data_IF_965524130684
#
_entry.id   IF_965524130684
#
_cell.length_a   1.000
_cell.length_b   1.000
_cell.length_c   1.000
_cell.angle_alpha   90.00
_cell.angle_beta   90.00
_cell.angle_gamma   90.00
#
_symmetry.space_group_name_H-M   'P 1'
#
loop_
_entity.id
_entity.type
_entity.pdbx_description
1 polymer ?
#
# COMPACT_ATOMS: atom_id res chain seq x y z
N UNK A 1 12.26 -27.76 0.06
CA UNK A 1 11.36 -26.49 -0.81
C UNK A 1 10.35 -25.66 0.14
N UNK A 2 10.77 -24.83 0.11
CA UNK A 2 9.93 -23.30 0.73
C UNK A 2 8.65 -23.39 -0.18
N UNK A 3 7.46 -23.47 0.21
CA UNK A 3 5.96 -22.88 -0.24
C UNK A 3 6.29 -21.77 -0.56
N UNK A 4 5.97 -21.47 -2.07
CA UNK A 4 6.37 -20.28 -2.56
C UNK A 4 4.92 -19.54 -2.81
N UNK A 5 4.79 -18.85 -1.43
CA UNK A 5 3.34 -18.51 -0.81
C UNK A 5 3.18 -17.50 -1.31
N UNK A 6 1.70 -17.16 -1.66
CA UNK A 6 1.22 -15.41 -1.95
C UNK A 6 1.48 -14.72 -1.37
N UNK A 7 2.27 -13.93 -2.05
CA UNK A 7 2.60 -12.66 -1.78
C UNK A 7 2.15 -12.07 -0.26
N UNK A 8 3.30 -11.64 0.45
CA UNK A 8 3.26 -11.08 1.88
C UNK A 8 2.41 -9.76 1.59
N UNK A 9 1.27 -9.65 2.78
CA UNK A 9 0.10 -8.48 2.81
C UNK A 9 0.56 -7.18 2.45
N UNK A 10 2.35 -7.16 3.25
CA UNK A 10 2.95 -5.60 3.21
C UNK A 10 3.41 -5.28 1.70
N UNK A 11 3.80 -6.35 0.71
CA UNK A 11 4.18 -6.50 -0.32
C UNK A 11 2.83 -5.85 -1.17
N UNK A 12 1.66 -6.68 -0.68
CA UNK A 12 0.68 -6.66 -1.86
C UNK A 12 0.43 -5.11 -1.69
N UNK A 13 0.32 -4.45 -0.08
CA UNK A 13 0.01 -3.31 0.26
C UNK A 13 0.78 -1.78 -0.47
N UNK A 14 2.20 -2.81 -0.91
CA UNK A 14 3.31 -1.51 -1.39
C UNK A 14 3.04 -1.44 -2.58
N UNK A 15 2.57 -2.55 -3.26
CA UNK A 15 2.24 -2.29 -4.74
C UNK A 15 1.13 -1.41 -4.92
N UNK A 16 0.08 -1.75 -3.98
CA UNK A 16 -1.19 -0.69 -4.22
C UNK A 16 -0.91 0.55 -4.28
N UNK A 17 -0.27 1.29 -3.16
CA UNK A 17 0.51 2.20 -2.69
C UNK A 17 1.00 2.96 -4.34
N UNK A 18 1.61 1.99 -4.60
CA UNK A 18 2.94 2.49 -5.58
C UNK A 18 2.08 2.18 -6.95
N UNK A 19 1.18 2.13 -7.21
CA UNK A 19 0.32 1.64 -8.53
C UNK A 19 -0.66 2.73 -8.54
N UNK A 20 -1.36 3.06 -7.09
CA UNK A 20 -2.28 4.51 -7.49
C UNK A 20 -1.00 5.72 -7.19
N UNK A 21 -0.33 5.62 -6.95
CA UNK A 21 0.52 6.38 -6.79
C UNK A 21 1.45 7.03 -8.41
N UNK A 22 1.38 6.20 -9.54
CA UNK A 22 1.38 5.85 -10.62
C UNK A 22 0.45 6.41 -11.08
N UNK A 23 -1.07 5.97 -11.36
CA UNK A 23 -1.95 6.71 -11.86
C UNK A 23 -2.23 8.63 -11.31
N UNK A 24 -1.69 8.55 -10.23
CA UNK A 24 -1.83 10.26 -10.02
C UNK A 24 -0.49 10.96 -10.52
N UNK A 25 0.35 9.99 -11.13
CA UNK A 25 2.09 10.97 -11.67
C UNK A 25 2.68 11.50 -10.50
N UNK A 26 2.36 11.21 -9.03
CA UNK A 26 3.15 11.60 -8.10
C UNK A 26 4.75 10.87 -8.03
N UNK A 27 5.33 11.45 -7.35
CA UNK A 27 6.89 11.00 -7.48
C UNK A 27 6.47 10.42 -5.66
N UNK A 28 7.36 10.14 -5.37
CA UNK A 28 7.59 8.92 -3.44
C UNK A 28 7.97 10.97 -3.03
N UNK A 29 8.50 11.55 -3.24
CA UNK A 29 8.54 13.27 -2.75
C UNK A 29 7.22 13.73 -2.53
N UNK A 30 6.85 13.34 -4.02
CA UNK A 30 5.09 14.20 -3.87
C UNK A 30 4.71 14.00 -3.03
N UNK A 31 4.07 12.70 -2.79
CA UNK A 31 3.63 11.86 -1.83
C UNK A 31 3.85 12.00 -0.47
N UNK A 32 5.31 11.89 -0.05
CA UNK A 32 5.49 12.21 1.23
C UNK A 32 5.31 13.66 1.92
N UNK A 33 4.79 14.39 0.71
CA UNK A 33 4.82 16.17 1.04
C UNK A 33 3.28 15.94 1.68
N UNK A 34 2.43 15.29 0.18
CA UNK A 34 0.87 15.12 0.64
C UNK A 34 0.33 14.43 2.12
N UNK A 35 1.12 13.05 2.34
CA UNK A 35 0.72 12.46 3.53
C UNK A 35 1.62 13.03 4.59
N UNK A 36 2.24 13.74 4.69
CA UNK A 36 3.03 14.27 5.72
C UNK A 36 4.24 13.43 6.33
N UNK A 37 4.18 11.85 5.35
CA UNK A 37 5.07 10.80 5.75
C UNK A 37 6.40 10.92 4.92
N UNK A 38 7.39 10.49 5.89
CA UNK A 38 8.74 10.93 5.33
C UNK A 38 8.92 9.85 4.29
N UNK A 39 9.84 10.79 3.50
CA UNK A 39 9.82 9.77 1.78
C UNK A 39 10.79 8.19 2.03
N UNK A 40 11.52 8.23 2.41
CA UNK A 40 12.22 7.31 2.59
C UNK A 40 10.91 5.98 3.44
N UNK A 41 10.44 6.53 4.58
CA UNK A 41 9.13 5.39 4.98
C UNK A 41 7.99 5.52 3.66
N UNK A 42 7.60 6.08 2.61
CA UNK A 42 7.05 5.82 1.68
C UNK A 42 7.09 4.43 0.55
N UNK A 43 8.96 4.98 0.40
CA UNK A 43 10.03 3.97 -0.10
C UNK A 43 9.83 2.50 0.29
N UNK A 44 9.73 2.35 1.70
CA UNK A 44 9.96 1.22 2.77
C UNK A 44 8.37 0.43 2.33
N UNK A 45 7.43 1.65 2.59
CA UNK A 45 5.95 0.71 2.64
C UNK A 45 5.90 0.30 0.84
N UNK A 46 6.45 1.38 0.23
CA UNK A 46 6.05 0.01 -1.66
C UNK A 46 7.05 -1.08 -1.84
N UNK A 47 8.07 -0.97 -0.98
CA UNK A 47 8.79 -2.68 -0.84
C UNK A 47 8.29 -3.68 0.29
N UNK A 48 7.27 -3.04 0.23
CA UNK A 48 6.38 -3.89 1.95
C UNK A 48 7.25 -4.48 3.02
N UNK A 49 8.03 -3.46 3.09
CA UNK A 49 9.53 -3.59 4.24
C UNK A 49 8.63 -3.09 5.51
N UNK A 50 7.60 -2.64 5.59
CA UNK A 50 6.73 -1.55 6.75
C UNK A 50 5.10 -2.28 7.03
N UNK A 51 4.88 -2.21 8.28
CA UNK A 51 3.52 -2.10 8.57
C UNK A 51 2.78 -0.94 9.15
N UNK A 52 2.71 -0.22 8.11
CA UNK A 52 1.96 0.95 8.66
C UNK A 52 0.78 1.14 9.58
N UNK A 53 0.81 1.59 10.67
CA UNK A 53 -0.61 2.18 11.09
C UNK A 53 -1.75 2.48 10.50
N UNK A 54 -2.41 1.91 11.13
CA UNK A 54 -4.09 2.30 10.28
C UNK A 54 -3.78 4.41 10.40
N UNK A 55 -3.77 4.91 11.66
CA UNK A 55 -3.52 6.47 11.11
C UNK A 55 -2.54 6.95 9.66
N UNK A 56 -1.42 6.23 9.27
CA UNK A 56 -0.88 6.66 8.47
C UNK A 56 -1.05 6.09 7.09
N UNK A 57 -2.52 4.85 7.15
CA UNK A 57 -2.72 4.16 5.86
C UNK A 57 -4.06 5.37 5.48
N UNK A 58 -4.40 5.47 6.67
CA UNK A 58 -5.85 6.64 6.21
C UNK A 58 -4.87 8.10 5.90
N UNK A 59 -3.71 8.73 6.03
CA UNK A 59 -3.10 9.66 5.40
C UNK A 59 -2.42 9.77 4.24
N UNK A 60 -2.23 8.64 3.87
CA UNK A 60 -1.67 7.90 2.28
C UNK A 60 -2.84 8.03 1.17
N UNK A 61 -4.38 6.98 1.85
CA UNK A 61 -5.84 7.17 1.24
C UNK A 61 -5.88 8.19 0.96
N UNK A 62 -6.02 9.52 1.98
CA UNK A 62 -6.06 11.05 1.74
C UNK A 62 -5.46 11.59 0.95
N UNK A 63 -3.81 11.44 0.37
CA UNK A 63 -2.83 11.87 -0.29
C UNK A 63 -3.24 11.12 -1.47
N UNK A 64 -3.66 10.01 -1.98
CA UNK A 64 -3.57 9.58 -2.74
C UNK A 64 -4.84 9.27 -3.69
N UNK A 65 -5.95 10.09 -3.08
CA UNK A 65 -7.46 10.66 -3.58
C UNK A 65 -8.02 9.34 -3.72
N UNK A 66 -8.18 8.72 -3.02
CA UNK A 66 -9.09 7.41 -2.55
C UNK A 66 -9.14 7.17 -0.94
N UNK A 67 -10.52 5.79 -1.12
CA UNK A 67 -10.79 5.55 -0.01
C UNK A 67 -10.13 4.44 0.30
N UNK A 68 -9.77 4.20 2.00
CA UNK A 68 -9.27 2.92 2.37
C UNK A 68 -9.67 2.16 1.87
N UNK A 69 -11.03 1.65 2.01
CA UNK A 69 -11.54 0.30 1.70
C UNK A 69 -11.00 -0.06 0.03
N UNK A 70 -10.86 0.76 -1.10
CA UNK A 70 -10.95 0.76 -2.36
C UNK A 70 -8.83 0.32 -2.48
N UNK A 71 -8.20 1.08 -1.24
CA UNK A 71 -6.85 0.85 -1.28
C UNK A 71 -6.76 -0.53 -0.95
N UNK A 72 -7.58 -1.30 -0.50
CA UNK A 72 -7.80 -2.63 0.05
C UNK A 72 -8.92 -3.57 -1.32
N UNK A 73 -9.54 -3.05 -1.60
CA UNK A 73 -10.37 -4.03 -2.17
C UNK A 73 -9.70 -4.66 -3.63
N UNK A 74 -8.44 -4.53 -3.70
CA UNK A 74 -7.83 -5.09 -5.08
C UNK A 74 -6.92 -6.22 -4.38
N UNK A 75 -7.25 -6.92 -3.33
CA UNK A 75 -6.61 -7.24 -2.35
C UNK A 75 -7.61 -8.55 -2.61
N UNK A 76 -7.51 -9.33 -3.75
CA UNK A 76 -8.14 -10.77 -3.65
C UNK A 76 -7.64 -11.18 -2.46
N UNK A 77 -7.90 -11.53 -1.27
CA UNK A 77 -7.80 -12.67 -0.28
C UNK A 77 -8.55 -13.20 -1.04
N UNK A 78 -7.94 -14.84 -1.67
CA UNK A 78 -8.73 -15.53 -1.88
C UNK A 78 -8.63 -15.95 -0.89
N UNK A 79 -9.62 -16.07 0.08
CA UNK A 79 -10.67 -16.70 1.12
C UNK A 79 -10.68 -18.05 0.64
N UNK A 80 -9.41 -18.53 1.38
CA UNK A 80 -10.03 -20.26 1.08
C UNK A 80 -11.61 -20.66 1.16
N UNK A 81 -11.88 -21.00 0.47
CA UNK A 81 -13.63 -21.29 0.91
C UNK A 81 -13.67 -22.23 1.47
N UNK A 82 -14.57 -21.63 2.58
CA UNK A 82 -15.96 -22.01 3.23
C UNK A 82 -14.98 -24.15 3.54
N UNK A 83 -15.19 -24.70 4.32
CA UNK A 83 -15.05 -25.77 4.65
C UNK A 83 -16.62 -25.42 5.55
#
# INVERSE_FOLDING_TARGET
>A
MKQKDKTDIKQRFGLAIRKRRHELALSQEELSFRSELHRTYISDIERGSRNPSLENIAKLAKALEISVSHLFANYDIETEDSD
#
